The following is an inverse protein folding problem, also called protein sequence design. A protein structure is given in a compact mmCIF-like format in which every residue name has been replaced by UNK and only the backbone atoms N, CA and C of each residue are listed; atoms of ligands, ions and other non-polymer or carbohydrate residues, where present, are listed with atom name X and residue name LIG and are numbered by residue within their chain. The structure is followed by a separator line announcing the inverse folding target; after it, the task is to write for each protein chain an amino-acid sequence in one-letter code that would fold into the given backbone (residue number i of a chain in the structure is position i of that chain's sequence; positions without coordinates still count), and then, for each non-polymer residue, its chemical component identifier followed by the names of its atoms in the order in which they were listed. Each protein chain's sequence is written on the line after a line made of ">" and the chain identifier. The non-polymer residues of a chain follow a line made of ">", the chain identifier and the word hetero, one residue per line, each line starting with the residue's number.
data_IF_623426532520
#
_entry.id   IF_623426532520
#
_cell.length_a   1.000
_cell.length_b   1.000
_cell.length_c   1.000
_cell.angle_alpha   90.00
_cell.angle_beta   90.00
_cell.angle_gamma   90.00
#
_symmetry.space_group_name_H-M   'P 1'
#
loop_
_entity.id
_entity.type
_entity.pdbx_description
1 polymer ?
#
# COMPACT_ATOMS: atom_id res chain seq x y z
N UNK A 1 -31.26 -8.61 -5.59
CA UNK A 1 -30.62 -8.57 -4.72
C UNK A 1 -29.52 -8.06 -5.02
N UNK A 2 -28.76 -6.68 -4.65
CA UNK A 2 -27.45 -6.49 -5.07
C UNK A 2 -26.57 -7.08 -4.23
N UNK A 3 -25.08 -7.88 -4.80
CA UNK A 3 -24.07 -8.49 -3.61
C UNK A 3 -23.09 -7.50 -3.57
N UNK A 4 -23.24 -6.87 -2.57
CA UNK A 4 -22.17 -6.08 -2.21
C UNK A 4 -20.54 -6.86 -2.74
N UNK A 5 -19.31 -6.29 -2.66
CA UNK A 5 -18.18 -7.05 -2.80
C UNK A 5 -17.51 -6.88 -1.52
N UNK A 6 -17.37 -8.03 -0.76
CA UNK A 6 -16.89 -7.68 0.70
C UNK A 6 -15.70 -7.93 0.54
N UNK A 7 -14.72 -6.50 0.81
CA UNK A 7 -13.37 -6.85 0.37
C UNK A 7 -12.24 -6.74 1.84
N UNK A 8 -11.89 -7.35 2.49
CA UNK A 8 -10.97 -7.40 3.74
C UNK A 8 -9.92 -6.28 3.18
N UNK A 9 -9.56 -5.63 3.91
CA UNK A 9 -8.46 -4.67 3.90
C UNK A 9 -7.71 -4.28 5.28
N UNK A 10 -6.29 -4.92 5.28
CA UNK A 10 -5.18 -4.14 6.74
C UNK A 10 -4.69 -3.49 6.66
N UNK A 11 -3.61 -2.95 7.23
CA UNK A 11 -3.21 -1.74 7.66
C UNK A 11 -2.44 -1.66 8.55
N UNK A 12 -1.18 -1.22 8.44
CA UNK A 12 0.26 -1.08 8.74
C UNK A 12 1.29 -0.97 8.97
N UNK A 13 1.61 0.39 9.90
CA UNK A 13 3.02 1.05 9.89
C UNK A 13 4.01 -0.33 10.18
N UNK A 14 4.74 -0.45 9.08
CA UNK A 14 6.04 -1.44 9.41
C UNK A 14 7.01 -0.96 9.74
N UNK A 15 7.73 0.34 9.84
CA UNK A 15 8.92 1.28 10.67
C UNK A 15 10.21 0.74 9.54
N UNK A 16 9.85 0.42 8.41
CA UNK A 16 11.39 0.37 7.60
C UNK A 16 11.56 -1.37 7.47
N UNK A 17 11.37 -1.85 6.27
CA UNK A 17 11.41 -2.74 5.46
C UNK A 17 13.26 -3.23 4.71
N UNK A 18 13.89 -2.66 5.57
CA UNK A 18 14.98 -3.12 4.63
C UNK A 18 16.11 -4.00 5.51
N UNK A 19 15.53 -4.66 6.70
CA UNK A 19 16.36 -6.09 7.48
C UNK A 19 15.04 -7.11 6.47
N UNK A 20 15.77 -8.09 5.83
CA UNK A 20 15.70 -9.30 5.50
C UNK A 20 14.81 -10.06 6.64
N UNK A 21 15.06 -10.29 7.77
CA UNK A 21 14.35 -10.77 9.03
C UNK A 21 12.65 -10.14 8.89
N UNK A 22 13.00 -8.29 9.07
CA UNK A 22 11.32 -7.72 9.14
C UNK A 22 10.65 -8.31 8.01
N UNK A 23 11.73 -8.24 6.66
CA UNK A 23 10.57 -8.76 5.26
C UNK A 23 10.18 -9.84 5.55
N UNK A 24 10.69 -11.16 6.12
CA UNK A 24 10.31 -12.58 6.29
C UNK A 24 8.60 -12.61 7.36
N UNK A 25 9.34 -11.83 8.52
CA UNK A 25 7.93 -12.37 9.22
C UNK A 25 7.00 -11.16 8.46
N UNK A 26 7.04 -10.14 8.61
CA UNK A 26 5.93 -9.70 7.37
C UNK A 26 5.07 -10.27 6.66
N UNK A 27 6.04 -10.80 5.30
CA UNK A 27 5.42 -11.63 4.65
C UNK A 27 4.61 -13.22 5.48
N UNK A 28 4.99 -13.66 6.38
CA UNK A 28 4.21 -14.78 7.07
C UNK A 28 3.26 -13.83 7.48
N UNK A 29 2.92 -12.86 8.06
CA UNK A 29 1.75 -12.59 9.18
C UNK A 29 0.50 -11.68 7.94
N UNK A 30 1.11 -11.14 6.94
CA UNK A 30 0.56 -10.97 5.87
C UNK A 30 -0.65 -12.50 5.19
N UNK A 31 0.35 -13.72 4.85
CA UNK A 31 -0.28 -14.57 4.53
C UNK A 31 -1.31 -15.41 5.53
N UNK A 32 -1.40 -15.03 7.11
CA UNK A 32 -1.72 -15.51 8.01
C UNK A 32 -3.14 -14.92 7.98
N UNK A 33 -2.75 -13.51 7.60
CA UNK A 33 -3.77 -12.94 7.92
C UNK A 33 -4.84 -12.80 6.56
N UNK A 34 -3.90 -12.72 5.30
CA UNK A 34 -4.24 -13.33 4.53
C UNK A 34 -5.64 -12.09 4.08
N UNK A 35 -5.14 -10.75 3.78
CA UNK A 35 -6.01 -9.81 3.39
C UNK A 35 -6.08 -9.66 2.05
N UNK A 36 -7.32 -9.18 1.56
CA UNK A 36 -7.39 -8.43 -0.04
C UNK A 36 -6.60 -7.96 -0.56
N UNK A 37 -6.81 -6.54 0.44
CA UNK A 37 -5.48 -5.80 0.29
C UNK A 37 -4.67 -5.17 1.57
N UNK A 38 -3.46 -5.11 1.35
CA UNK A 38 -2.63 -4.69 2.59
C UNK A 38 -2.21 -3.29 1.93
N UNK A 39 -2.25 -2.24 3.11
CA UNK A 39 -2.02 -1.54 2.57
C UNK A 39 -0.65 -0.72 4.35
N UNK A 40 0.49 -0.42 3.47
CA UNK A 40 2.07 -0.27 4.45
C UNK A 40 2.35 1.07 4.45
N UNK A 41 2.52 1.17 5.85
CA UNK A 41 3.02 2.88 5.83
C UNK A 41 4.50 2.50 6.29
N UNK A 42 5.35 3.19 6.16
CA UNK A 42 7.07 3.58 6.37
C UNK A 42 8.00 2.36 5.84
N UNK A 43 7.46 2.31 4.85
CA UNK A 43 8.27 1.05 3.96
C UNK A 43 9.79 1.20 4.44
N UNK A 44 10.44 2.45 3.98
CA UNK A 44 12.08 3.11 3.93
C UNK A 44 12.66 2.05 3.05
N UNK A 45 11.90 1.51 1.67
CA UNK A 45 13.13 1.01 0.81
C UNK A 45 13.62 2.01 -0.08
N UNK A 46 15.16 1.51 0.24
CA UNK A 46 15.63 2.01 -0.78
C UNK A 46 15.52 1.60 -2.41
N UNK A 47 16.00 2.49 -3.37
CA UNK A 47 15.49 1.86 -4.82
C UNK A 47 16.12 0.46 -5.04
N UNK A 48 17.21 0.36 -4.51
CA UNK A 48 17.98 -1.09 -5.26
C UNK A 48 17.16 -2.49 -4.26
N UNK A 49 16.16 -1.98 -3.28
CA UNK A 49 15.54 -3.00 -1.84
C UNK A 49 14.39 -2.85 -2.26
N UNK A 50 13.90 -2.51 -3.46
CA UNK A 50 12.08 -2.63 -3.51
C UNK A 50 11.96 -3.05 -4.10
N UNK A 51 12.53 -4.00 -5.37
CA UNK A 51 12.31 -5.21 -5.79
C UNK A 51 12.43 -6.70 -5.48
N UNK A 52 13.14 -6.67 -4.46
CA UNK A 52 13.62 -7.65 -3.89
C UNK A 52 12.24 -8.37 -3.06
N UNK A 53 11.41 -8.27 -2.20
CA UNK A 53 10.48 -8.19 -1.65
C UNK A 53 9.19 -8.25 -2.30
N UNK A 54 8.66 -9.91 -1.94
CA UNK A 54 7.33 -10.21 -2.22
C UNK A 54 7.17 -11.00 -1.51
N UNK A 55 5.64 -10.99 -1.94
CA UNK A 55 4.87 -12.01 -0.79
C UNK A 55 4.24 -13.15 -1.33
N UNK A 56 4.09 -14.04 -1.35
CA UNK A 56 3.63 -15.45 -1.86
C UNK A 56 2.17 -15.62 -1.62
N UNK A 57 1.23 -15.34 -2.89
CA UNK A 57 -0.56 -14.77 -3.22
C UNK A 57 -0.47 -13.48 -3.35
N UNK A 58 0.27 -12.55 -3.02
CA UNK A 58 0.32 -11.14 -3.59
C UNK A 58 0.72 -10.71 -4.52
N UNK A 59 1.01 -11.29 -6.08
CA UNK A 59 1.87 -10.44 -6.85
C UNK A 59 1.75 -8.65 -7.37
N UNK A 60 0.67 -8.42 -7.24
CA UNK A 60 0.38 -6.51 -7.44
C UNK A 60 1.32 -6.38 -6.33
N UNK A 61 2.44 -5.90 -6.09
CA UNK A 61 2.65 -4.61 -5.29
C UNK A 61 3.20 -3.55 -5.68
N UNK A 62 2.72 -2.30 -5.39
CA UNK A 62 2.97 -1.26 -5.84
C UNK A 62 3.93 -0.34 -4.92
N UNK A 63 4.90 0.45 -4.98
CA UNK A 63 5.64 1.30 -4.08
C UNK A 63 5.46 2.94 -4.54
N UNK A 64 5.73 3.80 -3.18
CA UNK A 64 5.46 4.86 -3.49
C UNK A 64 6.49 4.77 -2.59
N UNK A 65 7.76 5.27 -2.70
CA UNK A 65 8.96 5.30 -2.07
C UNK A 65 9.32 6.93 -2.02
N UNK A 66 9.93 7.18 -0.91
CA UNK A 66 10.51 8.47 -0.58
C UNK A 66 12.16 8.51 -0.62
N UNK A 67 12.30 10.03 -1.24
CA UNK A 67 14.03 10.16 -1.21
C UNK A 67 14.46 9.96 0.24
N UNK A 68 13.90 10.02 1.44
CA UNK A 68 14.17 10.29 2.37
C UNK A 68 14.18 8.80 3.12
N UNK A 69 15.01 8.71 4.63
CA UNK A 69 14.88 7.33 5.08
C UNK A 69 14.29 6.72 5.87
N UNK A 70 12.46 8.05 5.81
CA UNK A 70 11.63 6.86 6.75
C UNK A 70 10.11 7.06 6.47
N UNK A 71 10.69 7.60 5.06
CA UNK A 71 8.98 7.87 4.23
C UNK A 71 8.91 5.71 2.69
N UNK A 72 7.74 6.02 2.75
CA UNK A 72 7.29 4.78 1.60
C UNK A 72 6.38 4.35 2.07
N UNK A 73 5.55 4.16 1.29
CA UNK A 73 3.87 3.20 1.31
C UNK A 73 4.11 2.35 0.33
N UNK A 74 3.10 1.30 0.69
CA UNK A 74 2.74 0.37 -0.23
C UNK A 74 1.53 -0.29 -0.24
N UNK A 75 0.97 -0.74 -1.09
CA UNK A 75 -0.15 -1.58 -1.68
C UNK A 75 0.22 -2.55 -2.21
N UNK A 76 -0.70 -3.66 -1.40
CA UNK A 76 -0.49 -5.13 -1.76
C UNK A 76 -1.75 -5.24 -2.15
N UNK A 77 -1.82 -6.19 -3.17
CA UNK A 77 -3.30 -7.01 -3.71
C UNK A 77 -3.25 -8.04 -3.78
N UNK A 78 -4.12 -8.98 -3.39
CA UNK A 78 -4.08 -10.39 -3.36
C UNK A 78 -4.38 -10.67 -4.76
N UNK A 79 -3.71 -12.30 -5.06
CA UNK A 79 -4.29 -13.15 -6.45
C UNK A 79 -5.17 -13.58 -6.38
N UNK A 80 -5.95 -13.66 -5.15
CA UNK A 80 -7.90 -13.98 -5.23
C UNK A 80 -8.65 -13.49 -5.59
N UNK A 81 -8.15 -11.74 -5.92
CA UNK A 81 -9.12 -10.55 -6.74
C UNK A 81 -8.25 -10.33 -7.57
N UNK A 82 -9.29 -9.68 -9.29
CA UNK A 82 -9.19 -9.55 -10.20
C UNK A 82 -9.37 -8.04 -10.31
N UNK A 83 -8.32 -7.67 -9.55
CA UNK A 83 -8.18 -6.00 -9.41
C UNK A 83 -7.64 -5.60 -11.08
N UNK A 84 -8.43 -5.21 -11.43
CA UNK A 84 -8.07 -3.69 -12.76
C UNK A 84 -7.92 -2.85 -12.90
N UNK A 85 -6.63 -2.84 -12.74
CA UNK A 85 -5.79 -1.19 -12.69
C UNK A 85 -6.01 0.06 -13.78
N UNK A 86 -6.97 0.94 -13.38
CA UNK A 86 -6.81 2.09 -14.25
C UNK A 86 -5.51 3.20 -14.07
N UNK A 87 -5.08 3.65 -12.84
CA UNK A 87 -4.64 4.74 -12.81
C UNK A 87 -3.57 4.60 -11.27
N UNK A 88 -2.44 4.41 -11.49
CA UNK A 88 -1.42 4.75 -10.09
C UNK A 88 -1.02 5.86 -9.99
N UNK A 89 -1.38 6.89 -9.38
CA UNK A 89 -0.29 8.03 -8.60
C UNK A 89 0.51 7.61 -7.00
N UNK A 90 1.68 8.07 -7.84
CA UNK A 90 2.73 7.89 -6.48
C UNK A 90 3.08 9.19 -6.19
N UNK A 91 3.26 9.71 -4.69
CA UNK A 91 3.94 10.55 -4.20
C UNK A 91 5.65 10.70 -4.65
N UNK A 92 5.99 11.57 -5.31
CA UNK A 92 7.19 11.75 -5.10
C UNK A 92 8.40 11.28 -3.58
N UNK A 93 8.06 12.08 -2.61
CA UNK A 93 8.01 12.09 -1.09
C UNK A 93 8.05 10.59 -0.44
N UNK A 94 7.04 9.72 -1.05
CA UNK A 94 6.71 8.29 -0.69
C UNK A 94 5.30 8.72 0.41
N UNK A 95 4.73 9.76 0.74
CA UNK A 95 3.80 9.93 1.84
C UNK A 95 2.29 9.60 1.26
N UNK A 96 2.60 9.20 0.11
CA UNK A 96 0.89 8.48 -0.48
C UNK A 96 1.30 7.66 -1.59
N UNK A 97 -0.29 7.41 -2.17
CA UNK A 97 -0.15 5.72 -3.10
C UNK A 97 -1.45 5.63 -3.40
N UNK A 98 -2.27 6.41 -4.63
CA UNK A 98 -4.00 5.54 -5.12
C UNK A 98 -3.79 5.13 -6.19
N UNK A 99 -4.99 4.26 -5.82
CA UNK A 99 -4.67 3.23 -7.20
C UNK A 99 -6.53 3.40 -7.38
N UNK A 100 -6.84 3.68 -8.62
CA UNK A 100 -8.05 3.79 -9.34
C UNK A 100 -8.23 3.01 -10.46
N UNK A 101 -9.25 1.72 -10.06
CA UNK A 101 -9.35 0.29 -10.78
C UNK A 101 -10.80 0.08 -10.44
N UNK A 102 -10.93 -1.07 -10.85
CA UNK A 102 -12.45 -1.93 -10.54
C UNK A 102 -12.34 -3.29 -10.11
N UNK A 103 -12.88 -3.84 -9.50
CA UNK A 103 -13.34 -5.35 -9.31
C UNK A 103 -15.00 -5.66 -9.38
N UNK A 104 -14.76 -6.68 -10.49
CA UNK A 104 -16.23 -7.35 -10.68
C UNK A 104 -17.11 -6.14 -11.43
N UNK A 105 -16.28 -4.86 -12.21
CA UNK A 105 -17.10 -4.11 -12.49
C UNK A 105 -17.45 -2.90 -11.99
N UNK A 106 -17.18 -3.04 -10.04
CA UNK A 106 -17.38 -1.67 -9.42
C UNK A 106 -16.24 -1.15 -9.06
N UNK A 107 -16.26 0.15 -9.44
CA UNK A 107 -15.00 1.03 -9.22
C UNK A 107 -14.71 0.95 -8.06
N UNK A 108 -13.10 1.06 -7.71
CA UNK A 108 -12.63 1.32 -6.07
C UNK A 108 -11.87 2.19 -6.40
N UNK A 109 -11.37 2.72 -5.15
CA UNK A 109 -10.55 3.75 -5.32
C UNK A 109 -9.70 3.57 -4.10
N UNK A 110 -8.07 2.71 -3.81
CA UNK A 110 -7.38 2.51 -2.51
C UNK A 110 -6.62 3.79 -2.75
N UNK A 111 -6.75 4.37 -1.48
CA UNK A 111 -5.71 5.31 -1.01
C UNK A 111 -4.75 5.29 0.32
N UNK A 112 -4.05 4.88 0.16
CA UNK A 112 -2.86 4.77 1.24
C UNK A 112 -1.70 5.92 1.63
N UNK A 113 -2.28 6.76 3.00
CA UNK A 113 -1.16 7.77 3.17
C UNK A 113 -0.59 7.30 4.27
N UNK A 114 0.72 7.74 4.59
CA UNK A 114 1.45 8.40 5.60
C UNK A 114 1.87 9.63 5.98
N UNK A 115 1.38 10.33 7.19
CA UNK A 115 1.05 11.39 7.38
C UNK A 115 2.46 12.01 8.82
N UNK A 116 3.49 12.38 8.32
CA UNK A 116 4.06 13.30 9.82
C UNK A 116 3.12 13.66 10.67
N UNK A 117 3.56 12.75 12.03
CA UNK A 117 3.59 13.29 13.45
C UNK A 117 2.60 14.57 13.60
N UNK A 118 3.84 15.50 13.29
CA UNK A 118 3.64 17.13 13.48
C UNK A 118 2.73 17.77 12.03
N UNK A 119 1.81 18.47 12.50
CA UNK A 119 0.99 19.24 11.11
C UNK A 119 0.37 18.19 10.16
N UNK A 120 0.20 16.59 10.57
CA UNK A 120 -0.80 15.46 9.98
C UNK A 120 -1.94 15.96 9.62
N UNK A 121 -2.54 16.62 10.34
CA UNK A 121 -4.02 17.10 9.91
C UNK A 121 -4.19 18.11 8.93
N UNK A 122 -3.16 18.71 8.80
CA UNK A 122 -2.94 19.97 7.71
C UNK A 122 -2.13 19.53 6.74
N UNK A 123 -1.34 18.16 6.36
CA UNK A 123 -0.70 17.67 5.34
C UNK A 123 -2.02 16.51 4.93
N UNK A 124 -2.84 15.90 5.47
CA UNK A 124 -3.91 14.66 4.95
C UNK A 124 -4.94 15.73 4.33
N UNK A 125 -5.20 16.98 4.62
CA UNK A 125 -6.52 17.86 4.02
C UNK A 125 -5.83 18.41 3.02
N UNK A 126 -4.62 18.75 3.21
CA UNK A 126 -4.03 19.48 1.93
C UNK A 126 -4.09 18.36 0.40
N UNK A 127 -3.74 17.42 1.01
CA UNK A 127 -3.56 15.82 -0.04
C UNK A 127 -4.74 15.57 -0.34
N UNK A 128 -5.62 15.33 0.45
CA UNK A 128 -7.28 14.97 0.28
C UNK A 128 -7.85 16.12 -0.83
N UNK A 129 -7.37 17.44 -0.84
CA UNK A 129 -8.48 18.41 -1.63
C UNK A 129 -7.04 18.16 -2.97
N UNK A 130 -5.65 17.78 -3.18
CA UNK A 130 -5.00 17.71 -4.46
C UNK A 130 -5.64 16.54 -5.49
N UNK A 131 -5.73 15.22 -4.66
CA UNK A 131 -6.54 13.70 -5.42
C UNK A 131 -7.98 14.33 -5.70
#
# INVERSE_FOLDING_TARGET
>A
MVKGIHISISTLNVNGLNAPTKRYRLAEWIQQQDPYICCLQETHFRPRDTYRWKVKGWKKIFHANGNQKKAGVAIIISDKIDFKIQTITKDKKGHYIVIKGSIEEEDITIVNIYAPNIGAPQYVRQMLTAI
#
